data_IF_536355452799
#
_entry.id   IF_536355452799
#
_cell.length_a   1.000
_cell.length_b   1.000
_cell.length_c   1.000
_cell.angle_alpha   90.00
_cell.angle_beta   90.00
_cell.angle_gamma   90.00
#
_symmetry.space_group_name_H-M   'P 1'
#
loop_
_entity.id
_entity.type
_entity.pdbx_description
1 polymer ?
#
# COMPACT_ATOMS: atom_id res chain seq x y z
N UNK A 1 77.72 -23.62 3.39
CA UNK A 1 75.97 -24.10 2.88
C UNK A 1 75.16 -24.48 3.57
N UNK A 2 75.01 -24.31 5.31
CA UNK A 2 73.99 -23.68 5.99
C UNK A 2 72.91 -22.93 5.65
N UNK A 3 73.64 -21.77 5.97
CA UNK A 3 73.04 -19.58 5.36
C UNK A 3 72.19 -19.82 4.31
N UNK A 4 72.67 -20.73 3.43
CA UNK A 4 71.94 -20.93 1.94
C UNK A 4 70.94 -21.64 2.04
N UNK A 5 71.17 -23.22 2.92
CA UNK A 5 69.52 -23.49 3.10
C UNK A 5 68.37 -23.41 3.82
N UNK A 6 69.18 -22.35 4.60
CA UNK A 6 67.82 -21.50 5.64
C UNK A 6 67.44 -20.27 4.75
N UNK A 7 67.78 -20.17 3.85
CA UNK A 7 67.31 -19.05 3.16
C UNK A 7 66.21 -19.53 1.98
N UNK A 8 67.05 -20.97 1.27
CA UNK A 8 65.91 -21.49 0.56
C UNK A 8 64.58 -22.00 1.01
N UNK A 9 64.83 -22.35 2.41
CA UNK A 9 64.09 -23.03 3.45
C UNK A 9 62.73 -21.85 3.63
N UNK A 10 63.41 -20.52 4.30
CA UNK A 10 62.69 -19.22 4.27
C UNK A 10 61.84 -18.80 3.00
N UNK A 11 62.21 -18.98 1.88
CA UNK A 11 61.69 -18.94 0.75
C UNK A 11 60.40 -20.07 0.06
N UNK A 12 60.53 -20.74 0.36
CA UNK A 12 59.31 -22.30 0.12
C UNK A 12 58.47 -21.43 1.11
N UNK A 13 58.13 -21.06 1.98
CA UNK A 13 57.19 -20.85 3.06
C UNK A 13 56.22 -19.89 2.00
N UNK A 14 56.96 -19.31 1.78
CA UNK A 14 56.06 -17.42 0.87
C UNK A 14 55.62 -17.92 -0.05
N UNK A 15 56.24 -18.91 -1.19
CA UNK A 15 55.16 -19.55 -2.09
C UNK A 15 53.70 -19.67 -1.94
N UNK A 16 53.70 -20.63 -0.72
CA UNK A 16 52.16 -21.36 -0.73
C UNK A 16 51.34 -19.96 -0.21
N UNK A 17 51.55 -18.56 0.13
CA UNK A 17 51.38 -18.31 0.83
C UNK A 17 50.09 -16.74 0.00
N UNK A 18 49.67 -17.34 -0.90
CA UNK A 18 48.63 -16.69 -2.08
C UNK A 18 47.59 -17.31 -2.81
N UNK A 19 46.84 -18.22 -1.37
CA UNK A 19 45.69 -18.32 -1.46
C UNK A 19 44.55 -17.04 -1.59
N UNK A 20 43.58 -17.43 -2.55
CA UNK A 20 42.49 -16.27 -2.77
C UNK A 20 41.45 -16.05 -2.33
N UNK A 21 41.43 -15.59 -1.06
CA UNK A 21 40.37 -15.43 -0.02
C UNK A 21 38.52 -15.55 -0.17
N UNK A 22 38.33 -15.17 -1.64
CA UNK A 22 37.72 -14.86 -2.73
C UNK A 22 37.81 -16.32 -3.55
N UNK A 23 38.05 -16.67 -3.84
CA UNK A 23 38.07 -18.14 -4.12
C UNK A 23 37.14 -19.03 -3.17
N UNK A 24 35.71 -19.96 -3.71
CA UNK A 24 35.27 -20.22 -3.97
C UNK A 24 35.05 -22.14 -3.76
N UNK A 25 36.04 -22.88 -2.33
CA UNK A 25 36.68 -24.08 -2.41
C UNK A 25 35.34 -25.23 -2.79
N UNK A 26 34.05 -24.22 -3.41
CA UNK A 26 32.95 -25.11 -3.79
C UNK A 26 32.92 -24.48 -5.30
N UNK A 27 32.12 -25.98 -5.93
CA UNK A 27 31.38 -25.99 -7.29
C UNK A 27 30.30 -24.96 -7.35
N UNK A 28 30.43 -23.79 -8.43
CA UNK A 28 28.57 -22.93 -8.44
C UNK A 28 28.20 -24.02 -8.57
N UNK A 29 27.50 -24.94 -8.56
CA UNK A 29 27.00 -25.58 -8.40
C UNK A 29 26.28 -26.26 -7.27
N UNK A 30 26.84 -26.16 -5.42
CA UNK A 30 27.27 -26.68 -4.71
C UNK A 30 26.79 -25.30 -3.92
N UNK A 31 27.03 -23.67 -4.96
CA UNK A 31 27.02 -22.51 -4.09
C UNK A 31 25.66 -22.36 -4.17
N UNK A 32 24.66 -23.16 -3.72
CA UNK A 32 23.05 -22.52 -3.69
C UNK A 32 22.58 -21.86 -5.28
N UNK A 33 21.42 -22.63 -6.04
CA UNK A 33 20.51 -22.15 -7.31
C UNK A 33 20.17 -20.75 -6.40
N UNK A 34 20.48 -19.83 -7.40
CA UNK A 34 19.32 -18.58 -7.64
C UNK A 34 18.10 -18.87 -7.10
N UNK A 35 17.76 -18.20 -5.61
CA UNK A 35 16.36 -18.36 -5.72
C UNK A 35 15.09 -17.02 -6.49
N UNK A 36 15.82 -16.98 -7.12
CA UNK A 36 14.40 -15.95 -8.56
C UNK A 36 13.64 -16.63 -9.18
N UNK A 37 12.46 -16.61 -8.08
CA UNK A 37 11.15 -17.08 -8.21
C UNK A 37 10.38 -16.11 -8.44
N UNK A 38 9.91 -16.08 -10.27
CA UNK A 38 9.60 -14.83 -10.54
C UNK A 38 8.07 -15.19 -10.30
N UNK A 39 7.78 -14.16 -9.03
CA UNK A 39 6.34 -13.71 -8.79
C UNK A 39 5.74 -13.36 -9.85
N UNK A 40 4.75 -14.02 -10.88
CA UNK A 40 3.95 -14.18 -11.94
C UNK A 40 2.52 -13.74 -11.39
N UNK A 41 2.36 -12.45 -11.21
CA UNK A 41 0.56 -11.90 -11.27
C UNK A 41 -0.20 -11.63 -11.96
N UNK A 42 -1.74 -12.73 -11.83
CA UNK A 42 -2.90 -12.59 -12.76
C UNK A 42 -3.35 -11.28 -12.82
N UNK A 43 -3.96 -11.10 -14.07
CA UNK A 43 -4.34 -9.83 -14.26
C UNK A 43 -5.78 -9.73 -13.63
N UNK A 44 -6.12 -8.79 -13.18
CA UNK A 44 -7.77 -8.45 -12.44
C UNK A 44 -8.63 -8.46 -13.20
N UNK A 45 -9.80 -9.28 -12.40
CA UNK A 45 -10.65 -9.60 -13.68
C UNK A 45 -12.08 -8.77 -12.55
N UNK A 46 -12.45 -9.20 -11.20
CA UNK A 46 -12.89 -8.64 -10.33
C UNK A 46 -12.89 -8.97 -9.33
N UNK A 47 -13.41 -8.76 -7.64
CA UNK A 47 -13.21 -8.63 -6.26
C UNK A 47 -14.60 -8.65 -5.96
N UNK A 48 -15.22 -9.71 -4.94
CA UNK A 48 -16.57 -9.45 -4.31
C UNK A 48 -16.38 -9.27 -2.72
N UNK A 49 -17.02 -8.03 -2.34
CA UNK A 49 -17.09 -8.36 -0.99
C UNK A 49 -18.74 -8.32 -0.63
N UNK A 50 -18.82 -8.83 0.29
CA UNK A 50 -19.72 -9.17 1.37
C UNK A 50 -20.36 -8.11 2.48
N UNK A 51 -20.96 -6.99 3.13
CA UNK A 51 -21.50 -6.11 3.82
C UNK A 51 -22.15 -7.19 5.02
N UNK A 52 -21.88 -6.73 6.51
CA UNK A 52 -22.09 -7.33 7.49
C UNK A 52 -23.81 -6.85 7.74
N UNK A 53 -24.91 -7.84 8.22
CA UNK A 53 -26.00 -7.17 8.36
C UNK A 53 -26.37 -6.01 9.12
N UNK A 54 -25.32 -5.29 9.67
CA UNK A 54 -25.75 -3.89 10.51
C UNK A 54 -25.58 -2.89 9.28
N UNK A 55 -24.95 -3.27 8.34
CA UNK A 55 -24.55 -2.15 7.34
C UNK A 55 -26.28 -1.73 6.20
N UNK A 56 -25.90 0.04 6.79
CA UNK A 56 -27.30 0.00 5.98
C UNK A 56 -26.72 1.29 5.31
N UNK A 57 -25.52 2.14 5.39
CA UNK A 57 -25.36 3.74 4.77
C UNK A 57 -23.96 3.08 4.25
N UNK A 58 -23.64 3.32 2.82
CA UNK A 58 -22.45 3.18 2.21
C UNK A 58 -21.45 4.15 2.23
N UNK A 59 -20.64 4.65 3.07
CA UNK A 59 -20.02 5.70 3.45
C UNK A 59 -18.88 6.10 2.47
N UNK A 60 -17.67 5.34 1.76
CA UNK A 60 -17.04 5.67 0.96
C UNK A 60 -16.52 4.52 0.56
N UNK A 61 -15.61 4.02 -0.54
CA UNK A 61 -14.65 3.14 -0.87
C UNK A 61 -13.14 3.70 -1.13
N UNK A 62 -12.63 3.19 -0.88
CA UNK A 62 -10.81 3.28 -0.72
C UNK A 62 -10.44 2.12 -1.65
N UNK A 63 -9.36 2.66 -2.78
CA UNK A 63 -8.98 1.73 -3.20
C UNK A 63 -6.96 1.87 -3.20
N UNK A 64 -6.36 0.98 -2.71
CA UNK A 64 -4.87 0.69 -2.23
C UNK A 64 -4.37 0.37 -3.50
N UNK A 65 -3.46 1.13 -4.10
CA UNK A 65 -2.66 0.45 -5.10
C UNK A 65 -1.10 0.58 -5.59
N UNK A 66 -0.50 0.10 -5.80
CA UNK A 66 0.89 0.27 -6.41
C UNK A 66 1.53 0.86 -7.91
N UNK A 67 1.65 1.71 -7.56
CA UNK A 67 2.22 2.81 -9.06
C UNK A 67 3.71 2.28 -9.84
N UNK A 68 3.39 2.24 -11.23
CA UNK A 68 4.31 2.07 -11.93
C UNK A 68 6.11 2.20 -11.84
N UNK A 69 6.07 3.45 -10.86
CA UNK A 69 7.36 3.46 -9.67
C UNK A 69 7.56 2.49 -8.24
N UNK A 70 6.81 2.05 -7.77
CA UNK A 70 6.42 1.11 -6.84
C UNK A 70 6.00 1.82 -5.72
N UNK A 71 6.21 2.82 -5.73
CA UNK A 71 5.31 3.64 -4.50
C UNK A 71 3.31 2.90 -4.63
N UNK A 72 3.06 3.42 -3.04
CA UNK A 72 1.91 2.74 -2.63
C UNK A 72 1.34 4.16 -2.72
N UNK A 73 -0.57 3.93 -3.55
CA UNK A 73 -1.07 5.51 -3.37
C UNK A 73 -2.28 4.66 -3.10
N UNK A 74 -3.63 5.73 -2.55
CA UNK A 74 -4.44 5.52 -2.25
C UNK A 74 -5.79 6.44 -2.98
N UNK A 75 -6.52 5.70 -3.26
CA UNK A 75 -8.06 6.92 -4.05
C UNK A 75 -9.08 6.38 -3.10
N UNK A 76 -9.63 7.64 -2.76
CA UNK A 76 -11.17 7.42 -1.78
C UNK A 76 -11.94 7.58 -2.36
N UNK A 77 -13.26 7.07 -2.95
CA UNK A 77 -14.70 7.81 -3.08
C UNK A 77 -15.44 7.95 -2.85
N UNK A 78 -16.23 9.35 -1.73
CA UNK A 78 -16.96 9.73 -0.79
C UNK A 78 -18.43 8.75 -2.11
N UNK A 79 -19.26 8.10 -1.30
CA UNK A 79 -20.66 7.75 -1.61
C UNK A 79 -21.75 7.97 -0.65
N UNK A 80 -21.93 8.62 0.34
CA UNK A 80 -22.88 8.59 1.60
C UNK A 80 -24.25 8.34 0.63
N UNK A 81 -24.29 6.86 0.62
CA UNK A 81 -26.06 6.05 -0.08
C UNK A 81 -26.65 4.86 0.92
N UNK A 82 -27.67 5.13 1.15
CA UNK A 82 -28.18 3.59 1.53
C UNK A 82 -27.98 2.09 0.87
N UNK A 83 -27.65 1.38 1.35
CA UNK A 83 -27.37 -0.12 0.70
C UNK A 83 -28.28 -0.86 1.30
N UNK A 84 -28.39 -1.94 0.57
CA UNK A 84 -28.49 -3.57 0.84
C UNK A 84 -27.88 -4.45 0.99
N UNK A 85 -27.43 -4.48 2.23
CA UNK A 85 -26.34 -5.94 2.86
C UNK A 85 -26.26 -7.02 2.14
N UNK A 86 -27.38 -7.38 1.75
CA UNK A 86 -28.11 -8.95 1.65
C UNK A 86 -27.55 -9.16 -0.09
N UNK A 87 -26.90 -8.11 -0.91
CA UNK A 87 -26.26 -7.76 -2.22
C UNK A 87 -24.99 -7.61 -1.73
N UNK A 88 -24.12 -8.84 -2.29
CA UNK A 88 -22.59 -8.33 -2.87
C UNK A 88 -22.39 -7.11 -3.91
N UNK A 89 -21.31 -6.48 -2.79
CA UNK A 89 -20.56 -5.23 -3.76
C UNK A 89 -19.73 -6.27 -4.82
N UNK A 90 -19.41 -5.60 -6.17
CA UNK A 90 -18.61 -6.39 -7.23
C UNK A 90 -17.79 -5.01 -7.62
N UNK A 91 -16.32 -4.86 -7.47
CA UNK A 91 -15.25 -4.09 -8.05
C UNK A 91 -14.72 -5.37 -9.64
N UNK A 92 -15.28 -4.14 -10.83
CA UNK A 92 -14.68 -5.19 -11.94
C UNK A 92 -14.26 -3.64 -13.18
N UNK A 93 -13.33 -4.09 -13.86
CA UNK A 93 -12.65 -3.55 -15.08
C UNK A 93 -13.67 -2.98 -15.85
N UNK A 94 -14.44 -1.75 -15.65
CA UNK A 94 -15.12 -1.21 -17.27
C UNK A 94 -14.58 -1.30 -17.88
N UNK A 95 -14.77 -2.25 -19.08
CA UNK A 95 -14.22 -1.89 -20.44
C UNK A 95 -14.57 -0.65 -20.83
N UNK A 96 -14.28 0.23 -21.22
CA UNK A 96 -14.35 1.77 -22.09
C UNK A 96 -15.30 1.44 -23.39
N UNK A 97 -16.22 1.24 -23.23
CA UNK A 97 -17.27 1.40 -24.16
C UNK A 97 -17.43 3.48 -24.20
N UNK A 98 -16.43 4.00 -25.54
CA UNK A 98 -16.29 5.19 -25.57
C UNK A 98 -17.68 6.33 -25.94
N UNK A 99 -18.89 5.80 -25.17
CA UNK A 99 -19.89 6.30 -24.75
C UNK A 99 -21.02 6.20 -23.58
N UNK A 100 -19.94 6.27 -22.45
CA UNK A 100 -20.45 6.62 -21.19
C UNK A 100 -20.14 8.07 -20.50
N UNK A 101 -20.82 9.15 -20.81
CA UNK A 101 -20.42 10.17 -19.89
C UNK A 101 -20.52 10.46 -18.95
N UNK A 102 -19.28 10.96 -18.55
CA UNK A 102 -19.33 11.30 -16.70
C UNK A 102 -20.27 11.71 -16.09
N UNK A 103 -20.49 11.78 -14.55
CA UNK A 103 -21.58 11.53 -13.67
C UNK A 103 -22.32 13.11 -14.05
N UNK A 104 -23.20 13.05 -14.74
CA UNK A 104 -24.08 14.39 -15.47
C UNK A 104 -24.66 14.78 -13.01
N UNK A 105 -23.60 15.75 -12.98
CA UNK A 105 -24.31 16.85 -11.77
C UNK A 105 -25.32 17.21 -11.91
N UNK A 106 -26.39 16.75 -11.82
CA UNK A 106 -27.83 17.74 -12.26
C UNK A 106 -27.71 18.57 -10.85
N UNK A 107 -27.93 20.30 -11.26
CA UNK A 107 -28.08 21.06 -10.18
C UNK A 107 -29.30 20.86 -9.83
N UNK A 108 -29.82 20.53 -8.34
CA UNK A 108 -31.11 20.25 -8.18
C UNK A 108 -31.50 22.26 -7.42
N UNK A 109 -32.25 22.36 -8.23
CA UNK A 109 -33.06 23.32 -8.36
C UNK A 109 -34.22 23.28 -7.17
N UNK A 110 -33.70 23.30 -6.08
CA UNK A 110 -34.68 23.57 -4.82
C UNK A 110 -35.52 24.87 -4.77
N UNK A 111 -36.60 24.86 -5.57
CA UNK A 111 -37.59 26.61 -5.67
C UNK A 111 -38.40 26.03 -3.89
N UNK A 112 -37.41 26.69 -2.62
CA UNK A 112 -38.09 27.32 -1.59
C UNK A 112 -38.21 28.57 -1.47
N UNK A 113 -39.92 28.38 -1.59
CA UNK A 113 -40.73 30.14 -1.48
C UNK A 113 -40.16 30.23 0.07
N UNK A 114 -39.06 31.47 0.54
CA UNK A 114 -39.02 32.42 1.69
C UNK A 114 -39.82 34.10 1.64
N UNK A 115 -40.74 33.81 2.25
CA UNK A 115 -41.56 35.16 2.28
C UNK A 115 -40.17 35.99 3.57
N UNK A 116 -40.29 37.26 3.17
CA UNK A 116 -39.29 38.00 4.12
C UNK A 116 -40.29 38.47 4.95
N UNK A 117 -39.11 38.34 6.25
CA UNK A 117 -38.98 39.38 7.37
C UNK A 117 -37.92 39.47 8.24
N UNK A 118 -36.98 40.22 8.48
CA UNK A 118 -35.49 40.81 8.93
C UNK A 118 -36.45 41.37 10.59
N UNK A 119 -35.62 40.78 11.50
CA UNK A 119 -34.92 41.80 12.56
C UNK A 119 -33.90 41.33 13.34
N UNK A 120 -32.88 42.13 13.75
CA UNK A 120 -31.95 42.71 14.62
C UNK A 120 -30.97 41.64 15.27
N UNK A 121 -30.15 41.80 15.26
CA UNK A 121 -28.75 41.09 16.13
C UNK A 121 -28.74 41.82 17.55
N UNK A 122 -28.10 41.26 18.49
CA UNK A 122 -27.05 41.59 18.98
C UNK A 122 -25.80 40.24 19.67
N UNK A 123 -24.63 40.82 19.41
CA UNK A 123 -23.59 40.01 19.60
C UNK A 123 -22.79 39.44 21.29
N UNK A 124 -21.71 38.50 21.30
CA UNK A 124 -20.72 37.61 21.94
C UNK A 124 -21.13 36.43 22.24
N UNK A 125 -20.16 35.73 22.16
CA UNK A 125 -18.36 35.87 22.37
C UNK A 125 -17.75 34.32 22.04
N UNK A 126 -16.90 34.71 21.66
CA UNK A 126 -15.76 33.42 21.01
C UNK A 126 -15.24 32.63 22.31
N UNK A 127 -15.77 31.68 22.15
CA UNK A 127 -14.09 30.57 23.08
C UNK A 127 -13.98 29.53 22.32
N UNK A 128 -12.67 29.14 22.47
CA UNK A 128 -11.34 28.60 21.76
C UNK A 128 -11.63 27.07 22.73
N UNK A 129 -11.28 26.45 21.74
CA UNK A 129 -10.39 25.00 22.25
C UNK A 129 -10.84 23.85 22.64
N UNK A 130 -10.97 22.38 22.55
CA UNK A 130 -10.00 21.72 22.90
C UNK A 130 -9.79 20.28 22.52
N UNK A 131 -8.73 20.06 21.62
CA UNK A 131 -7.74 18.63 21.47
C UNK A 131 -8.97 17.32 20.85
N UNK A 132 -7.95 16.78 19.89
CA UNK A 132 -7.72 15.62 19.04
C UNK A 132 -7.28 14.72 19.76
N UNK A 133 -7.68 13.52 20.22
CA UNK A 133 -7.80 12.06 20.22
C UNK A 133 -7.95 11.12 20.00
N UNK A 134 -7.11 10.43 19.32
CA UNK A 134 -7.58 9.04 18.62
C UNK A 134 -6.66 8.29 19.00
N UNK A 135 -7.00 7.21 19.65
CA UNK A 135 -5.29 6.26 20.01
C UNK A 135 -4.85 5.38 18.96
N UNK A 136 -3.62 5.26 19.52
CA UNK A 136 -2.57 4.51 18.53
C UNK A 136 -2.98 3.19 18.91
N UNK A 137 -3.29 2.29 17.75
CA UNK A 137 -3.11 0.44 17.92
C UNK A 137 -1.82 0.26 17.24
N UNK A 138 -0.37 0.04 17.95
CA UNK A 138 0.07 -1.10 17.78
C UNK A 138 -0.30 -2.34 18.64
N UNK A 139 -0.78 -3.42 17.91
CA UNK A 139 -0.54 -5.03 18.29
C UNK A 139 0.78 -5.65 17.37
N UNK A 140 2.07 -5.19 17.79
CA UNK A 140 2.75 -6.05 17.15
C UNK A 140 2.86 -7.91 17.55
N UNK A 141 2.93 -9.17 16.95
CA UNK A 141 2.94 -10.42 17.48
C UNK A 141 3.33 -10.69 18.58
N UNK A 142 3.72 -12.04 19.29
CA UNK A 142 4.50 -13.25 19.74
C UNK A 142 3.69 -14.40 19.36
N UNK A 143 4.74 -14.84 18.76
CA UNK A 143 4.26 -16.51 18.46
C UNK A 143 5.17 -17.24 19.50
N UNK A 144 4.10 -18.05 19.90
CA UNK A 144 4.64 -19.09 20.94
C UNK A 144 3.86 -20.46 20.73
#
# INVERSE_FOLDING_TARGET
MQKILWLFLSLAVILEARENPFETNMSPQDVGQTTQIKEERTDFVNASLTLPSSARILKSASVTFQNLDGSISEEVVGIEKNIDWHLPLILSNAKADANASSPIVLPVNVSDSKKSAEKKVPALKEEKNCKSHYPEYKCGGEYI
#
